data_IF_927572669352
#
_entry.id   IF_927572669352
#
_cell.length_a   1.000
_cell.length_b   1.000
_cell.length_c   1.000
_cell.angle_alpha   90.00
_cell.angle_beta   90.00
_cell.angle_gamma   90.00
#
_symmetry.space_group_name_H-M   'P 1'
#
loop_
_entity.id
_entity.type
_entity.pdbx_description
1 polymer ?
#
# COMPACT_ATOMS: atom_id res chain seq x y z
N UNK A 1 5.26 -19.91 -1.63
CA UNK A 1 4.91 -20.06 -0.17
C UNK A 1 4.37 -17.96 0.15
N UNK A 2 3.49 -18.26 0.54
CA UNK A 2 2.73 -16.71 0.31
C UNK A 2 2.99 -16.38 1.79
N UNK A 3 3.93 -15.72 2.20
CA UNK A 3 3.87 -15.10 3.39
C UNK A 3 2.91 -13.94 3.78
N UNK A 4 2.47 -13.72 4.87
CA UNK A 4 1.91 -12.97 5.59
C UNK A 4 1.74 -12.02 6.71
N UNK A 5 0.80 -10.50 6.41
CA UNK A 5 1.43 -9.56 7.33
C UNK A 5 1.62 -10.56 8.84
N UNK A 6 1.12 -11.12 9.33
CA UNK A 6 0.70 -12.05 10.61
C UNK A 6 2.44 -13.08 10.62
N UNK A 7 2.73 -13.53 10.07
CA UNK A 7 3.86 -14.32 9.70
C UNK A 7 5.43 -13.86 9.89
N UNK A 8 5.42 -12.05 10.10
CA UNK A 8 6.17 -11.21 10.00
C UNK A 8 6.53 -10.98 11.58
N UNK A 9 7.64 -11.05 11.60
CA UNK A 9 7.60 -10.14 13.18
C UNK A 9 8.37 -8.80 12.67
N UNK A 10 8.34 -7.93 14.08
CA UNK A 10 8.97 -6.62 14.38
C UNK A 10 10.23 -6.05 14.71
N UNK A 11 10.93 -6.09 14.56
CA UNK A 11 12.14 -5.24 15.71
C UNK A 11 12.10 -4.18 16.06
N UNK A 12 13.08 -3.93 17.40
CA UNK A 12 13.29 -2.69 18.21
C UNK A 12 13.58 -1.33 17.50
N UNK A 13 13.39 -1.49 16.05
CA UNK A 13 13.49 -0.09 14.73
C UNK A 13 12.38 -0.33 13.74
N UNK A 14 11.54 -1.16 14.25
CA UNK A 14 10.11 -1.62 13.36
C UNK A 14 10.22 -1.89 11.89
N UNK A 15 11.67 -2.26 12.05
CA UNK A 15 11.85 -3.32 10.96
C UNK A 15 11.18 -5.03 10.24
N UNK A 16 10.91 -4.88 9.57
CA UNK A 16 9.95 -6.64 9.09
C UNK A 16 11.60 -7.59 9.44
N UNK A 17 10.59 -8.75 9.92
CA UNK A 17 11.59 -9.65 9.95
C UNK A 17 10.57 -11.09 9.83
N UNK A 18 11.58 -11.97 9.08
CA UNK A 18 11.00 -13.67 8.81
C UNK A 18 12.10 -14.60 9.76
N UNK A 19 11.69 -15.47 10.38
CA UNK A 19 12.81 -16.26 10.32
C UNK A 19 13.71 -15.99 11.42
N UNK A 20 13.81 -14.61 11.83
CA UNK A 20 14.60 -14.14 12.94
C UNK A 20 15.74 -12.97 11.61
N UNK A 21 15.30 -13.28 10.84
CA UNK A 21 15.93 -12.66 10.09
C UNK A 21 15.90 -11.44 8.98
N UNK A 22 16.23 -10.49 8.58
CA UNK A 22 15.01 -8.89 7.98
C UNK A 22 14.95 -9.59 6.61
N UNK A 23 13.11 -9.29 6.78
CA UNK A 23 12.78 -9.69 5.37
C UNK A 23 13.07 -8.77 4.09
N UNK A 24 12.99 -9.55 3.08
CA UNK A 24 12.73 -8.80 1.36
C UNK A 24 11.82 -9.56 0.77
N UNK A 25 10.68 -9.25 0.28
CA UNK A 25 10.10 -9.66 -0.55
C UNK A 25 8.41 -9.22 0.17
N UNK A 26 7.36 -9.83 -0.84
CA UNK A 26 5.97 -8.82 -0.78
C UNK A 26 5.49 -9.93 -0.01
N UNK A 27 4.82 -9.58 1.65
CA UNK A 27 3.82 -10.01 2.54
C UNK A 27 2.40 -9.47 1.92
N UNK A 28 1.84 -10.36 2.58
CA UNK A 28 0.44 -9.96 2.13
C UNK A 28 -0.55 -9.79 3.43
N UNK A 29 -1.70 -9.42 3.66
CA UNK A 29 -3.09 -9.22 4.56
C UNK A 29 -4.24 -9.82 3.68
N UNK A 30 -4.79 -11.05 4.49
CA UNK A 30 -5.98 -11.52 3.55
C UNK A 30 -7.17 -10.70 4.75
N UNK A 31 -8.62 -11.04 4.00
CA UNK A 31 -9.58 -11.33 4.48
C UNK A 31 -10.22 -12.61 4.98
N UNK A 32 -11.04 -12.53 5.84
CA UNK A 32 -11.62 -13.78 6.27
C UNK A 32 -11.70 -14.71 5.63
N UNK A 33 -12.27 -13.77 4.40
CA UNK A 33 -12.71 -15.11 3.49
C UNK A 33 -11.44 -16.07 2.55
N UNK A 34 -10.00 -15.50 2.30
CA UNK A 34 -8.95 -15.81 2.31
C UNK A 34 -8.41 -14.89 1.04
N UNK A 35 -9.46 -13.95 0.47
CA UNK A 35 -8.80 -13.12 -0.87
C UNK A 35 -7.57 -11.97 -0.20
N UNK A 36 -6.95 -11.26 -0.92
CA UNK A 36 -6.15 -10.53 -0.54
C UNK A 36 -6.68 -9.18 0.05
N UNK A 37 -6.13 -8.86 1.02
CA UNK A 37 -6.87 -7.40 1.93
C UNK A 37 -5.88 -6.35 1.12
N UNK A 38 -4.39 -6.24 1.34
CA UNK A 38 -2.95 -5.83 1.49
C UNK A 38 -1.88 -6.48 0.84
N UNK A 39 -1.36 -5.68 0.38
CA UNK A 39 0.24 -6.48 0.07
C UNK A 39 1.30 -5.38 -0.05
N UNK A 40 2.35 -5.73 0.61
CA UNK A 40 3.50 -4.62 0.86
C UNK A 40 4.51 -5.40 0.65
N UNK A 41 5.93 -4.52 -0.23
CA UNK A 41 6.79 -4.94 -0.02
C UNK A 41 7.75 -4.61 0.63
N UNK A 42 8.71 -5.53 0.89
CA UNK A 42 9.77 -4.74 1.77
C UNK A 42 11.38 -5.32 1.36
N UNK A 43 12.29 -4.75 1.61
CA UNK A 43 13.34 -4.66 1.18
C UNK A 43 14.23 -4.91 2.56
N UNK A 44 15.12 -5.72 2.79
CA UNK A 44 15.63 -5.59 4.11
C UNK A 44 14.84 -5.30 5.67
N UNK A 45 14.12 -5.84 5.46
CA UNK A 45 12.90 -5.06 6.54
C UNK A 45 12.13 -3.83 6.59
N UNK A 46 12.76 -3.32 5.56
CA UNK A 46 12.05 -1.56 5.41
C UNK A 46 11.33 -1.72 4.35
N UNK A 47 9.58 -0.92 4.10
CA UNK A 47 8.66 -0.83 3.39
C UNK A 47 9.49 -0.41 1.94
N UNK A 48 9.56 -0.97 0.77
CA UNK A 48 10.47 -0.51 -0.40
C UNK A 48 9.70 -1.09 -1.59
N UNK A 49 8.92 -0.56 -2.63
CA UNK A 49 8.55 -0.79 -3.65
C UNK A 49 6.59 -0.40 -3.70
N UNK A 50 6.28 -1.28 -4.13
CA UNK A 50 4.75 -1.53 -4.32
C UNK A 50 3.57 -1.60 -3.01
N UNK A 51 2.92 -1.26 -2.91
CA UNK A 51 1.87 -1.58 -1.68
C UNK A 51 0.44 -1.02 -2.23
N UNK A 52 -0.39 -2.14 -2.16
CA UNK A 52 -1.55 -2.07 -2.40
C UNK A 52 -2.29 -2.92 -1.27
N UNK A 53 -4.12 -1.69 -1.19
CA UNK A 53 -4.57 -2.06 -0.59
C UNK A 53 -6.10 -2.27 -1.59
N UNK A 54 -6.34 -3.58 -1.37
CA UNK A 54 -7.87 -4.26 -2.52
C UNK A 54 -8.91 -4.35 -1.14
N UNK A 55 -10.24 -4.12 -2.14
CA UNK A 55 -11.19 -3.91 -1.57
C UNK A 55 -11.59 -6.00 -1.33
N UNK A 56 -12.63 -6.19 -0.85
CA UNK A 56 -13.14 -7.24 -0.38
C UNK A 56 -13.35 -8.46 -1.96
N UNK A 57 -13.91 -7.60 -2.85
CA UNK A 57 -14.25 -8.21 -4.26
C UNK A 57 -13.08 -8.23 -4.86
N UNK A 58 -11.43 -7.74 -5.03
CA UNK A 58 -10.51 -8.17 -4.90
C UNK A 58 -10.13 -6.89 -6.13
N UNK A 59 -10.83 -5.75 -5.88
CA UNK A 59 -10.44 -4.78 -7.25
C UNK A 59 -9.30 -3.71 -6.19
N UNK A 60 -8.49 -2.98 -6.81
CA UNK A 60 -7.48 -2.17 -6.13
C UNK A 60 -8.32 -1.19 -5.52
N UNK A 61 -8.55 -0.65 -4.13
CA UNK A 61 -8.44 0.25 -3.28
C UNK A 61 -7.70 1.02 -3.00
N UNK A 62 -6.31 1.26 -3.41
CA UNK A 62 -5.56 1.85 -2.85
C UNK A 62 -3.99 1.21 -3.63
N UNK A 63 -3.43 2.47 -3.86
CA UNK A 63 -2.04 1.91 -4.24
C UNK A 63 -1.08 3.11 -4.20
N UNK A 64 0.42 2.68 -3.22
CA UNK A 64 0.86 3.45 -2.92
C UNK A 64 2.73 2.67 -2.98
N UNK A 65 3.76 3.77 -3.35
CA UNK A 65 4.71 3.89 -3.45
C UNK A 65 5.68 4.06 -2.39
N UNK A 66 6.47 3.13 -1.56
CA UNK A 66 7.19 3.22 -0.63
C UNK A 66 8.95 3.35 -1.36
N UNK A 67 9.46 4.43 -0.98
CA UNK A 67 11.22 4.03 -1.18
C UNK A 67 11.70 4.31 0.51
N UNK A 68 12.45 3.16 0.66
CA UNK A 68 13.45 2.78 2.27
C UNK A 68 12.34 3.62 3.30
N UNK A 69 10.85 2.89 3.23
CA UNK A 69 10.31 3.28 4.43
C UNK A 69 9.53 4.55 4.17
N UNK A 70 10.10 5.24 3.27
CA UNK A 70 9.36 6.82 3.08
C UNK A 70 8.21 6.73 2.17
N UNK A 71 7.02 7.53 1.58
CA UNK A 71 5.83 7.51 0.78
C UNK A 71 6.64 8.42 -0.57
N UNK A 72 6.77 7.85 -1.67
CA UNK A 72 7.64 8.54 -2.75
C UNK A 72 6.88 8.16 -4.18
N UNK A 73 6.59 8.86 -4.55
CA UNK A 73 5.67 8.84 -6.32
C UNK A 73 4.13 8.92 -5.97
N UNK A 74 3.74 8.21 -6.68
CA UNK A 74 2.41 8.35 -6.98
C UNK A 74 1.54 7.77 -6.02
N UNK A 75 0.76 8.09 -5.11
CA UNK A 75 -0.43 7.17 -4.29
C UNK A 75 -1.73 7.26 -4.92
N UNK A 76 -2.54 6.35 -5.26
CA UNK A 76 -3.54 6.87 -5.78
C UNK A 76 -4.52 5.72 -5.28
N UNK A 77 -5.81 6.47 -4.90
CA UNK A 77 -7.03 5.42 -4.08
C UNK A 77 -8.14 5.84 -5.47
N UNK A 78 -8.71 4.31 -4.98
CA UNK A 78 -10.46 4.01 -6.22
C UNK A 78 -11.40 4.09 -5.32
N UNK A 79 -12.45 4.15 -5.75
CA UNK A 79 -13.72 4.06 -5.21
C UNK A 79 -13.94 2.51 -5.28
N UNK A 80 -15.49 2.09 -5.12
CA UNK A 80 -15.41 0.78 -5.12
C UNK A 80 -16.04 0.54 -5.99
N UNK A 81 -16.60 1.43 -7.36
CA UNK A 81 -16.95 1.16 -8.43
C UNK A 81 -15.87 1.43 -9.19
N UNK A 82 -14.68 1.48 -9.09
CA UNK A 82 -13.37 1.11 -10.15
C UNK A 82 -13.04 2.71 -10.23
N UNK A 83 -13.52 3.69 -10.06
CA UNK A 83 -13.07 5.40 -10.54
C UNK A 83 -12.21 5.85 -9.93
N UNK A 84 -11.41 6.65 -10.27
CA UNK A 84 -10.21 7.17 -9.72
C UNK A 84 -10.87 8.25 -8.17
N UNK A 85 -10.54 7.81 -6.54
CA UNK A 85 -11.17 8.93 -5.56
C UNK A 85 -10.18 9.93 -5.47
N UNK A 86 -9.05 9.40 -5.92
CA UNK A 86 -7.78 10.42 -5.25
C UNK A 86 -6.28 10.09 -6.13
N UNK A 87 -5.74 11.23 -6.64
CA UNK A 87 -4.31 10.86 -7.00
C UNK A 87 -3.44 11.63 -6.54
N UNK A 88 -2.39 11.46 -5.46
CA UNK A 88 -1.48 12.05 -4.53
C UNK A 88 -0.28 11.95 -5.56
N UNK A 89 0.42 13.14 -5.58
CA UNK A 89 2.17 12.90 -5.96
C UNK A 89 3.11 13.29 -5.15
N UNK A 90 3.90 12.52 -4.46
CA UNK A 90 4.61 13.02 -3.57
C UNK A 90 6.41 13.06 -4.25
N UNK A 91 6.84 14.25 -4.23
CA UNK A 91 8.34 14.50 -4.24
C UNK A 91 9.15 15.08 -3.38
N UNK A 92 10.43 13.75 -3.06
CA UNK A 92 11.35 14.35 -1.85
C UNK A 92 10.10 14.48 -0.77
N UNK A 93 9.41 14.03 -0.58
CA UNK A 93 8.29 13.93 0.86
C UNK A 93 7.24 15.15 0.99
N UNK A 94 7.21 15.94 -0.15
CA UNK A 94 5.98 17.11 -0.47
C UNK A 94 5.31 16.57 -0.91
N UNK A 95 4.02 16.74 -0.89
CA UNK A 95 2.43 16.89 -1.89
C UNK A 95 2.72 17.80 -2.79
N UNK A 96 3.22 17.58 -4.16
CA UNK A 96 3.57 18.37 -5.09
C UNK A 96 1.96 18.08 -6.24
N UNK A 97 0.82 17.40 -6.06
CA UNK A 97 -0.28 17.79 -6.56
C UNK A 97 -1.60 16.16 -5.47
N UNK A 98 -2.25 16.83 -5.63
CA UNK A 98 -3.24 16.02 -4.65
C UNK A 98 -4.56 16.42 -5.95
N UNK A 99 -5.32 15.59 -6.53
CA UNK A 99 -6.46 15.12 -7.24
C UNK A 99 -7.65 14.75 -6.51
N UNK A 100 -8.65 15.26 -5.77
CA UNK A 100 -9.55 14.15 -5.54
C UNK A 100 -10.97 14.30 -6.26
N UNK A 101 -11.52 12.90 -6.41
CA UNK A 101 -13.01 12.70 -7.30
C UNK A 101 -14.00 12.27 -6.21
N UNK A 102 -15.18 12.53 -6.66
CA UNK A 102 -16.17 11.87 -5.80
C UNK A 102 -16.56 10.54 -6.86
N UNK A 103 -17.22 9.92 -6.12
CA UNK A 103 -17.77 8.38 -6.68
C UNK A 103 -18.64 8.71 -8.25
N UNK A 104 -19.06 9.93 -8.18
CA UNK A 104 -19.55 10.39 -9.87
C UNK A 104 -18.13 10.60 -10.57
N UNK A 105 -16.87 11.10 -10.37
CA UNK A 105 -16.18 11.18 -11.30
C UNK A 105 -16.02 12.68 -11.28
N UNK A 106 -16.92 13.58 -10.60
CA UNK A 106 -16.71 15.17 -10.59
C UNK A 106 -15.16 15.13 -9.72
N UNK A 107 -14.34 16.32 -9.92
CA UNK A 107 -13.49 16.61 -9.09
C UNK A 107 -13.95 17.41 -7.35
N UNK A 108 -13.04 16.70 -6.70
CA UNK A 108 -13.85 17.31 -5.27
C UNK A 108 -12.80 18.55 -4.89
N UNK A 109 -12.62 20.11 -5.87
CA UNK A 109 -12.25 20.84 -5.61
C UNK A 109 -13.34 21.31 -4.33
N UNK A 110 -12.59 21.12 -2.58
CA UNK A 110 -13.25 21.78 -2.04
C UNK A 110 -13.68 23.05 -1.93
#
# INVERSE_FOLDING_TARGET
MRITMNDLEYDQDQRVRYQGAPYSGTACELYADGAVMTEQTFDQGIPHGLARTFYPDGRVESEWRHDRGRRHGSCLRWHPNGRLAEDRIYERGKLVSCQAWHEDGTPDDG
#
